data_IF_982629476349
#
_entry.id   IF_982629476349
#
_cell.length_a   1.000
_cell.length_b   1.000
_cell.length_c   1.000
_cell.angle_alpha   90.00
_cell.angle_beta   90.00
_cell.angle_gamma   90.00
#
_symmetry.space_group_name_H-M   'P 1'
#
loop_
_entity.id
_entity.type
_entity.pdbx_description
1 polymer ?
#
# COMPACT_ATOMS: atom_id res chain seq x y z
N UNK A 1 21.85 3.46 12.44
CA UNK A 1 20.21 2.27 12.11
C UNK A 1 19.58 3.74 11.96
N UNK A 2 19.03 3.91 10.35
CA UNK A 2 17.91 4.48 10.43
C UNK A 2 17.03 3.25 9.83
N UNK A 3 15.90 2.92 10.94
CA UNK A 3 14.81 1.68 10.70
C UNK A 3 14.20 2.08 9.63
N UNK A 4 13.89 1.74 8.32
CA UNK A 4 12.89 1.83 7.46
C UNK A 4 11.62 1.00 8.26
N UNK A 5 10.63 2.47 7.72
CA UNK A 5 9.65 1.73 8.37
C UNK A 5 8.68 0.81 7.94
N UNK A 6 8.41 -0.19 8.53
CA UNK A 6 7.49 -0.98 7.76
C UNK A 6 6.10 -0.66 8.21
N UNK A 7 5.40 -1.96 7.41
CA UNK A 7 3.67 -1.56 7.10
C UNK A 7 3.63 -3.35 6.83
N UNK A 8 2.67 -3.54 6.77
CA UNK A 8 1.63 -4.81 6.33
C UNK A 8 1.10 -5.37 5.15
N UNK A 9 1.01 -5.54 4.39
CA UNK A 9 0.09 -5.96 3.01
C UNK A 9 -0.66 -6.90 3.22
N UNK A 10 -1.86 -6.99 3.01
CA UNK A 10 -2.80 -7.90 2.70
C UNK A 10 -3.25 -8.51 1.65
N UNK A 11 -2.91 -9.19 1.02
CA UNK A 11 -2.78 -9.19 -0.88
C UNK A 11 -3.64 -11.02 -1.15
N UNK A 12 -4.12 -10.54 -2.38
CA UNK A 12 -4.54 -11.63 -3.55
C UNK A 12 -4.25 -11.63 -4.62
N UNK A 13 -3.10 -12.66 -5.25
CA UNK A 13 -2.59 -12.60 -6.20
C UNK A 13 -2.42 -13.74 -6.84
N UNK A 14 -1.74 -13.75 -8.13
CA UNK A 14 -1.60 -15.07 -8.84
C UNK A 14 -0.37 -15.28 -8.69
N UNK A 15 -0.12 -17.08 -7.95
CA UNK A 15 1.23 -17.23 -7.60
C UNK A 15 1.34 -18.67 -7.75
N UNK A 16 2.27 -19.10 -8.77
CA UNK A 16 1.95 -20.49 -9.32
C UNK A 16 0.84 -20.93 -10.39
N UNK A 17 -0.04 -19.80 -10.78
CA UNK A 17 -1.06 -20.13 -11.52
C UNK A 17 -2.41 -19.99 -10.77
N UNK A 18 -2.04 -20.04 -9.24
CA UNK A 18 -3.16 -20.01 -8.52
C UNK A 18 -3.58 -18.56 -7.92
N UNK A 19 -4.82 -17.96 -7.30
CA UNK A 19 -4.91 -16.93 -6.85
C UNK A 19 -5.02 -17.06 -5.33
N UNK A 20 -3.45 -16.45 -4.64
CA UNK A 20 -3.79 -16.96 -3.36
C UNK A 20 -3.24 -15.73 -2.42
N UNK A 21 -3.78 -15.98 -1.03
CA UNK A 21 -3.90 -14.91 -0.28
C UNK A 21 -2.62 -14.84 0.61
N UNK A 22 -1.77 -13.51 0.66
CA UNK A 22 -0.84 -13.62 1.45
C UNK A 22 -0.34 -12.44 2.79
N UNK A 23 -0.18 -12.25 3.68
CA UNK A 23 0.47 -11.39 4.36
C UNK A 23 1.97 -11.13 4.79
N UNK A 24 2.00 -9.78 4.00
CA UNK A 24 3.85 -9.98 4.00
C UNK A 24 3.69 -8.14 4.86
N UNK A 25 5.32 -8.01 5.16
CA UNK A 25 5.80 -6.96 5.89
C UNK A 25 6.31 -6.58 4.48
N UNK A 26 6.10 -4.84 4.43
CA UNK A 26 6.91 -3.71 3.04
C UNK A 26 7.17 -2.86 3.76
N UNK A 27 8.49 -2.32 2.96
CA UNK A 27 9.09 -1.05 3.66
C UNK A 27 9.10 -0.16 2.71
N UNK A 28 8.88 1.02 3.84
CA UNK A 28 8.26 2.56 2.95
C UNK A 28 9.89 2.87 2.22
N UNK A 29 9.92 3.51 0.98
CA UNK A 29 11.17 3.61 0.58
C UNK A 29 10.87 5.46 0.38
N UNK A 30 9.54 5.84 0.63
CA UNK A 30 9.05 7.22 -0.25
C UNK A 30 7.83 7.81 -0.10
N UNK A 31 7.55 8.85 0.76
CA UNK A 31 6.03 8.99 0.70
C UNK A 31 5.81 10.14 -0.02
N UNK A 32 4.95 10.36 -0.68
CA UNK A 32 4.63 11.96 -1.62
C UNK A 32 3.49 12.43 -1.10
N UNK A 33 2.76 13.43 -1.96
CA UNK A 33 1.61 14.00 -1.30
C UNK A 33 0.18 12.60 -1.46
N UNK A 34 0.06 11.79 -2.65
CA UNK A 34 -0.78 11.02 -3.01
C UNK A 34 -0.17 9.52 -2.95
N UNK A 35 1.50 9.06 -3.07
CA UNK A 35 1.36 7.86 -3.81
C UNK A 35 2.52 7.43 -2.46
N UNK A 36 2.59 6.22 -2.04
CA UNK A 36 3.76 5.89 -0.70
C UNK A 36 4.03 4.70 -1.95
N UNK A 37 5.56 4.71 -1.94
CA UNK A 37 6.35 3.70 -2.51
C UNK A 37 6.52 2.65 -1.92
N UNK A 38 6.58 1.34 -1.56
CA UNK A 38 6.75 0.83 -1.46
C UNK A 38 8.09 -0.41 -1.45
N UNK A 39 8.82 -1.04 -0.95
CA UNK A 39 9.62 -2.39 -1.41
C UNK A 39 8.74 -3.51 -1.15
N UNK A 40 8.15 -4.25 -1.39
CA UNK A 40 7.36 -5.53 -1.34
C UNK A 40 8.18 -6.40 -2.25
N UNK A 41 8.95 -7.59 -2.13
CA UNK A 41 9.46 -8.87 -2.66
C UNK A 41 8.32 -10.09 -3.05
N UNK A 42 7.47 -9.71 -2.71
CA UNK A 42 6.10 -10.87 -2.60
C UNK A 42 4.70 -10.39 -3.21
N UNK A 43 5.02 -9.21 -3.60
CA UNK A 43 4.19 -9.01 -4.61
C UNK A 43 4.16 -9.09 -6.01
N UNK A 44 2.76 -9.67 -6.17
CA UNK A 44 3.03 -10.12 -7.86
C UNK A 44 1.54 -9.61 -8.38
N UNK A 45 1.11 -9.46 -10.06
CA UNK A 45 -0.06 -9.47 -10.30
C UNK A 45 -1.27 -9.58 -9.72
N UNK A 46 -2.00 -8.55 -9.47
CA UNK A 46 -3.10 -9.57 -9.13
C UNK A 46 -3.32 -8.69 -7.58
N UNK A 47 -2.25 -8.26 -6.85
CA UNK A 47 -2.10 -7.89 -5.76
C UNK A 47 -2.99 -6.41 -5.61
N UNK A 48 -2.83 -5.41 -6.71
CA UNK A 48 -3.81 -4.58 -6.75
C UNK A 48 -5.39 -4.42 -6.12
N UNK A 49 -4.88 -3.43 -5.40
CA UNK A 49 -6.53 -3.13 -4.39
C UNK A 49 -5.90 -3.58 -3.05
N UNK A 50 -4.74 -4.49 -2.91
CA UNK A 50 -4.43 -4.99 -1.55
C UNK A 50 -4.36 -3.95 -0.40
N UNK A 51 -5.00 -4.50 0.78
CA UNK A 51 -4.71 -3.38 1.70
C UNK A 51 -3.56 -3.34 2.47
N UNK A 52 -3.10 -2.35 2.84
CA UNK A 52 -1.89 -1.96 3.23
C UNK A 52 -2.14 -1.35 5.13
N UNK A 53 -1.59 -1.80 5.74
CA UNK A 53 -1.56 -1.48 7.18
C UNK A 53 -0.29 -0.69 8.03
N UNK A 54 -0.21 0.26 8.56
CA UNK A 54 0.50 0.06 10.26
C UNK A 54 -0.17 -1.17 11.25
N UNK A 55 0.93 -1.31 11.67
CA UNK A 55 0.50 -1.75 13.23
C UNK A 55 1.08 -1.30 14.34
N UNK A 56 0.50 -1.09 14.95
CA UNK A 56 0.83 -0.36 16.54
C UNK A 56 0.29 -1.37 17.75
N UNK A 57 1.24 -1.87 17.78
CA UNK A 57 0.83 -3.32 18.89
C UNK A 57 0.17 -4.20 17.93
N UNK A 58 -1.38 -4.79 18.57
CA UNK A 58 -2.49 -5.72 18.09
C UNK A 58 -3.34 -4.68 16.99
N UNK A 59 -3.22 -3.84 16.93
CA UNK A 59 -4.13 -2.61 16.36
C UNK A 59 -3.42 -2.39 14.84
N UNK A 60 -4.47 -2.43 13.89
CA UNK A 60 -4.29 -2.22 12.56
C UNK A 60 -5.03 -1.33 11.87
N UNK A 61 -4.26 -0.25 11.44
CA UNK A 61 -4.53 0.95 10.78
C UNK A 61 -4.36 0.77 9.20
N UNK A 62 -5.37 1.17 8.67
CA UNK A 62 -5.08 0.62 7.13
C UNK A 62 -4.84 2.51 6.57
N UNK A 63 -3.54 2.22 6.06
CA UNK A 63 -3.20 3.24 5.40
C UNK A 63 -2.94 3.41 3.80
N UNK A 64 -2.96 2.40 3.19
CA UNK A 64 -2.84 2.25 1.88
C UNK A 64 -3.61 1.64 1.34
N UNK A 65 -3.67 1.62 0.02
CA UNK A 65 -4.00 0.39 -0.66
C UNK A 65 -3.14 0.32 -1.92
N UNK A 66 -2.86 -1.16 -2.33
CA UNK A 66 -1.50 -1.53 -3.37
C UNK A 66 -2.22 -0.77 -4.79
N UNK A 67 -1.53 -0.50 -5.39
CA UNK A 67 -2.20 -0.14 -7.32
C UNK A 67 -1.43 -0.76 -8.16
N UNK A 68 -0.04 -0.16 -8.34
CA UNK A 68 0.66 -1.45 -9.59
C UNK A 68 2.49 -1.79 -8.83
N UNK A 69 2.55 -3.01 -9.29
CA UNK A 69 4.02 -3.09 -9.22
C UNK A 69 4.81 -2.77 -10.57
N UNK A 70 5.88 -1.56 -10.32
CA UNK A 70 6.59 -1.09 -11.15
C UNK A 70 7.49 -2.23 -11.74
N UNK A 71 8.36 -2.47 -10.74
CA UNK A 71 9.41 -3.14 -11.06
C UNK A 71 10.06 -3.94 -9.83
N UNK A 72 11.06 -5.07 -9.94
CA UNK A 72 11.25 -6.01 -9.02
C UNK A 72 11.03 -5.51 -7.39
N UNK A 73 10.05 -5.52 -6.92
CA UNK A 73 9.76 -5.60 -5.82
C UNK A 73 9.23 -3.60 -5.15
N UNK A 74 9.58 -2.74 -6.46
CA UNK A 74 8.97 -1.50 -6.41
C UNK A 74 7.55 -1.60 -6.58
N UNK A 75 6.98 -0.95 -5.38
CA UNK A 75 5.06 -0.83 -5.42
C UNK A 75 4.92 0.36 -4.91
N UNK A 76 4.09 0.81 -6.13
CA UNK A 76 3.05 2.66 -5.82
C UNK A 76 1.74 1.52 -4.98
N UNK A 77 1.53 2.23 -4.32
CA UNK A 77 -0.01 2.24 -3.52
C UNK A 77 -0.31 3.98 -3.18
N UNK A 78 -1.71 3.85 -3.29
CA UNK A 78 -2.77 5.04 -3.14
C UNK A 78 -2.36 5.32 -1.62
N UNK A 79 -1.95 6.08 -1.30
CA UNK A 79 -1.96 6.61 -0.03
C UNK A 79 -3.08 7.68 0.74
N UNK A 80 -3.66 6.84 1.53
CA UNK A 80 -4.88 7.06 2.21
C UNK A 80 -5.23 8.39 3.35
N UNK A 81 -4.38 8.68 3.92
CA UNK A 81 -4.55 10.00 4.75
C UNK A 81 -4.56 11.41 3.66
N UNK A 82 -4.03 10.79 2.24
CA UNK A 82 -4.43 12.57 1.79
C UNK A 82 -5.85 12.70 0.88
N UNK A 83 -6.40 11.50 1.00
CA UNK A 83 -8.07 11.89 0.62
C UNK A 83 -9.05 11.48 1.13
N UNK A 84 -8.54 12.00 2.62
CA UNK A 84 -9.41 11.68 3.77
C UNK A 84 -10.93 12.16 3.44
N UNK A 85 -10.72 13.82 3.11
CA UNK A 85 -11.43 14.51 2.78
C UNK A 85 -12.71 14.38 2.00
N UNK A 86 -12.09 13.61 0.98
CA UNK A 86 -12.70 12.65 -0.06
C UNK A 86 -13.53 11.52 0.21
N UNK A 87 -12.99 10.73 0.54
CA UNK A 87 -13.43 9.47 1.47
C UNK A 87 -14.43 9.85 2.49
N UNK A 88 -14.38 10.61 3.31
CA UNK A 88 -15.31 10.95 4.43
C UNK A 88 -16.05 11.73 4.27
N UNK A 89 -15.93 13.38 3.33
CA UNK A 89 -16.70 14.04 3.38
C UNK A 89 -17.07 14.49 1.88
N UNK A 90 -17.21 13.57 0.82
CA UNK A 90 -17.32 13.37 -0.34
C UNK A 90 -16.76 14.95 -1.21
N UNK A 91 -15.84 15.44 -0.79
CA UNK A 91 -15.76 16.37 -1.83
C UNK A 91 -13.83 15.96 -2.36
N UNK A 92 -14.42 16.45 -3.91
CA UNK A 92 -13.88 15.91 -4.48
C UNK A 92 -11.92 16.67 -3.77
N UNK A 93 -11.05 15.31 -4.33
CA UNK A 93 -9.81 15.96 -3.80
C UNK A 93 -9.68 17.32 -4.94
N UNK A 94 -9.23 18.42 -3.99
CA UNK A 94 -8.99 20.21 -4.57
C UNK A 94 -7.42 19.71 -5.32
N UNK A 95 -7.77 19.47 -6.99
CA UNK A 95 -6.46 20.14 -7.96
C UNK A 95 -6.24 21.50 -7.27
N UNK A 96 -4.76 21.39 -7.12
CA UNK A 96 -4.17 22.56 -6.94
C UNK A 96 -3.60 22.69 -8.42
N UNK A 97 -3.44 23.69 -9.15
CA UNK A 97 -3.04 24.00 -10.39
C UNK A 97 -1.60 24.28 -10.39
#
# INVERSE_FOLDING_TARGET
>A
MHTRESLERVGFGMRNGQNLRTWTEVFVEKTTTHVLYLHDLLSVIGDSGSAIFRRDGDELTLVALHSTLIDQGQVAAVYLPAFKTWIFEGKPASHSK
#
